data_IF_000598821997
#
_entry.id   IF_000598821997
#
_cell.length_a   1.000
_cell.length_b   1.000
_cell.length_c   1.000
_cell.angle_alpha   90.00
_cell.angle_beta   90.00
_cell.angle_gamma   90.00
#
_symmetry.space_group_name_H-M   'P 1'
#
loop_
_entity.id
_entity.type
_entity.pdbx_description
1 polymer ?
#
# COMPACT_ATOMS: atom_id res chain seq x y z
N UNK A 1 -33.13 -20.67 24.55
CA UNK A 1 -32.32 -20.73 23.38
C UNK A 1 -31.72 -19.06 22.61
N UNK A 2 -32.01 -18.44 23.46
CA UNK A 2 -31.93 -16.97 23.20
C UNK A 2 -30.13 -16.36 23.34
N UNK A 3 -29.76 -16.69 24.29
CA UNK A 3 -28.48 -15.87 24.98
C UNK A 3 -27.35 -16.11 24.09
N UNK A 4 -27.35 -17.38 23.24
CA UNK A 4 -26.19 -17.77 22.39
C UNK A 4 -26.00 -16.66 21.06
N UNK A 5 -27.68 -15.92 20.77
CA UNK A 5 -27.54 -15.73 19.39
C UNK A 5 -27.67 -14.28 19.81
N UNK A 6 -27.89 -13.31 20.93
CA UNK A 6 -27.67 -12.56 21.14
C UNK A 6 -26.01 -12.28 21.33
N UNK A 7 -25.26 -13.18 22.49
CA UNK A 7 -23.55 -13.42 22.19
C UNK A 7 -23.37 -12.88 21.09
N UNK A 8 -23.29 -13.56 20.40
CA UNK A 8 -23.06 -13.76 19.00
C UNK A 8 -23.20 -12.06 17.70
N UNK A 9 -24.16 -11.75 18.33
CA UNK A 9 -24.13 -10.56 17.50
C UNK A 9 -23.70 -9.62 18.36
N UNK A 10 -23.40 -9.15 19.38
CA UNK A 10 -22.52 -8.59 19.75
C UNK A 10 -20.77 -8.72 19.75
N UNK A 11 -20.77 -9.37 20.00
CA UNK A 11 -18.74 -9.91 19.19
C UNK A 11 -18.74 -9.51 18.16
N UNK A 12 -19.98 -9.87 16.76
CA UNK A 12 -19.70 -9.38 15.65
C UNK A 12 -20.05 -8.07 15.86
N UNK A 13 -20.50 -7.04 16.60
CA UNK A 13 -20.78 -5.65 16.49
C UNK A 13 -19.43 -4.79 16.67
N UNK A 14 -18.76 -5.38 17.86
CA UNK A 14 -17.67 -5.25 18.39
C UNK A 14 -16.02 -5.16 17.70
N UNK A 15 -15.97 -6.80 16.75
CA UNK A 15 -15.08 -6.97 16.07
C UNK A 15 -16.03 -5.81 14.52
N UNK A 16 -16.52 -5.70 14.33
CA UNK A 16 -16.42 -4.54 12.84
C UNK A 16 -16.44 -3.47 13.48
N UNK A 17 -16.41 -2.65 14.92
CA UNK A 17 -16.19 -1.29 15.47
C UNK A 17 -14.60 -1.27 15.75
N UNK A 18 -14.02 -2.16 15.96
CA UNK A 18 -12.95 -2.20 15.99
C UNK A 18 -12.20 -2.19 15.03
N UNK A 19 -12.28 -3.03 13.69
CA UNK A 19 -12.15 -3.38 12.42
C UNK A 19 -12.19 -2.22 11.41
N UNK A 20 -13.50 -1.08 11.61
CA UNK A 20 -13.92 -0.11 10.89
C UNK A 20 -12.99 1.10 11.11
N UNK A 21 -11.97 1.31 12.30
CA UNK A 21 -11.14 2.46 11.85
C UNK A 21 -9.57 1.73 11.27
N UNK A 22 -9.50 0.89 11.41
CA UNK A 22 -7.88 0.72 10.74
C UNK A 22 -8.37 0.37 8.92
N UNK A 23 -9.43 0.14 9.14
CA UNK A 23 -9.79 -0.03 7.47
C UNK A 23 -10.11 1.53 6.90
N UNK A 24 -10.56 2.34 7.87
CA UNK A 24 -11.03 3.97 7.66
C UNK A 24 -8.95 4.09 6.84
N UNK A 25 -8.43 3.94 7.75
CA UNK A 25 -7.44 4.48 7.86
C UNK A 25 -6.41 4.12 6.73
N UNK A 26 -6.99 2.67 6.14
CA UNK A 26 -5.69 1.82 4.99
C UNK A 26 -7.12 2.37 3.78
N UNK A 27 -7.67 2.89 3.53
CA UNK A 27 -8.54 3.64 2.32
C UNK A 27 -8.11 4.98 2.18
N UNK A 28 -8.17 5.40 3.26
CA UNK A 28 -7.18 6.72 3.03
C UNK A 28 -6.00 6.96 3.26
N UNK A 29 -5.42 6.36 3.31
CA UNK A 29 -4.03 5.86 2.61
C UNK A 29 -3.69 5.74 1.49
N UNK A 30 -4.58 4.33 0.87
CA UNK A 30 -4.88 4.15 -0.63
C UNK A 30 -4.98 5.81 -0.73
N UNK A 31 -5.79 6.11 -0.87
CA UNK A 31 -6.26 7.77 -1.42
C UNK A 31 -5.47 8.70 -2.02
N UNK A 32 -4.91 8.62 -0.81
CA UNK A 32 -3.73 9.68 -0.75
C UNK A 32 -2.47 9.37 -1.28
N UNK A 33 -1.64 7.99 -1.77
CA UNK A 33 -1.19 7.69 -2.12
C UNK A 33 -1.04 7.67 -3.94
N UNK A 34 -2.41 7.05 -3.98
CA UNK A 34 -3.03 7.39 -5.20
C UNK A 34 -2.69 8.99 -5.75
N UNK A 35 -3.78 9.40 -5.26
CA UNK A 35 -3.54 10.92 -5.11
C UNK A 35 -1.99 11.52 -5.50
N UNK A 36 -1.33 11.14 -4.70
CA UNK A 36 0.16 11.83 -4.81
C UNK A 36 0.79 11.37 -6.32
N UNK A 37 0.70 10.10 -6.37
CA UNK A 37 1.19 8.91 -7.52
C UNK A 37 0.51 9.63 -8.81
N UNK A 38 -0.78 9.89 -8.81
CA UNK A 38 -1.10 10.72 -9.73
C UNK A 38 -0.22 12.34 -10.08
N UNK A 39 -0.71 12.99 -9.17
CA UNK A 39 0.05 14.26 -9.12
C UNK A 39 1.48 14.37 -10.03
N UNK A 40 2.33 13.54 -9.42
CA UNK A 40 4.02 12.93 -10.04
C UNK A 40 3.72 12.82 -11.53
N UNK A 41 2.93 11.45 -11.74
CA UNK A 41 2.79 11.18 -13.08
C UNK A 41 2.04 12.25 -13.89
N UNK A 42 1.52 12.96 -13.70
CA UNK A 42 0.30 13.67 -14.75
C UNK A 42 0.86 15.25 -14.56
N UNK A 43 2.79 15.28 -14.58
CA UNK A 43 3.67 16.42 -14.41
C UNK A 43 3.60 16.93 -15.91
N UNK A 44 3.46 16.33 -16.76
CA UNK A 44 3.75 16.44 -18.18
C UNK A 44 2.61 17.08 -18.91
N UNK A 45 2.59 18.12 -19.72
CA UNK A 45 1.79 18.67 -21.07
C UNK A 45 2.36 18.36 -21.80
N UNK A 46 3.28 17.69 -22.43
CA UNK A 46 3.27 16.71 -23.67
C UNK A 46 3.29 15.17 -23.56
N UNK A 47 3.18 14.05 -24.74
CA UNK A 47 3.39 12.79 -24.88
C UNK A 47 4.99 12.69 -24.46
N UNK A 48 5.73 13.49 -24.81
CA UNK A 48 7.24 13.38 -24.43
C UNK A 48 7.16 13.36 -23.26
N UNK A 49 6.81 14.67 -22.24
CA UNK A 49 7.30 14.87 -20.75
C UNK A 49 6.41 13.79 -20.16
N UNK A 50 5.11 13.43 -20.30
CA UNK A 50 4.41 12.26 -19.77
C UNK A 50 4.99 11.10 -19.27
N UNK A 51 5.77 10.23 -21.11
CA UNK A 51 6.25 9.27 -20.82
C UNK A 51 7.76 9.67 -19.95
N UNK A 52 8.75 10.52 -19.75
CA UNK A 52 9.41 10.54 -18.74
C UNK A 52 8.95 10.54 -17.41
N UNK A 53 8.20 11.33 -16.84
CA UNK A 53 7.74 10.80 -15.39
C UNK A 53 6.97 9.85 -15.27
N UNK A 54 6.39 8.97 -16.41
CA UNK A 54 6.06 7.53 -16.32
C UNK A 54 7.24 6.49 -15.96
N UNK A 55 8.25 6.41 -16.66
CA UNK A 55 9.60 6.13 -16.39
C UNK A 55 10.40 6.55 -14.42
N UNK A 56 10.34 7.46 -14.97
CA UNK A 56 10.64 7.78 -13.26
C UNK A 56 9.78 7.71 -11.92
N UNK A 57 8.26 7.67 -12.13
CA UNK A 57 7.30 6.71 -11.31
C UNK A 57 7.41 5.15 -11.17
N UNK A 58 7.90 4.65 -12.55
CA UNK A 58 8.80 3.18 -12.57
C UNK A 58 9.24 2.55 -11.95
N UNK A 59 10.43 3.87 -11.85
CA UNK A 59 11.78 3.44 -11.12
C UNK A 59 11.60 3.54 -9.63
N UNK A 60 10.53 4.65 -9.49
CA UNK A 60 10.31 4.58 -8.12
C UNK A 60 9.31 3.21 -7.56
N UNK A 61 8.32 2.90 -8.35
CA UNK A 61 7.79 1.59 -7.81
C UNK A 61 8.83 0.41 -7.74
N UNK A 62 9.38 0.14 -8.49
CA UNK A 62 10.63 -0.67 -8.71
C UNK A 62 11.62 -0.68 -7.22
N UNK A 63 11.94 0.53 -6.93
CA UNK A 63 12.63 0.76 -5.49
C UNK A 63 11.76 0.42 -4.25
N UNK A 64 10.52 0.60 -4.47
CA UNK A 64 9.54 0.32 -3.33
C UNK A 64 8.63 -1.56 -3.41
N UNK A 65 8.97 -1.98 -4.51
CA UNK A 65 9.10 -3.40 -4.50
C UNK A 65 10.04 -4.34 -3.97
N UNK A 66 11.48 -3.68 -4.14
CA UNK A 66 12.64 -4.28 -3.56
C UNK A 66 12.74 -3.79 -2.20
N UNK A 67 12.33 -2.74 -1.71
CA UNK A 67 12.10 -2.68 -0.19
C UNK A 67 11.00 -3.52 0.57
N UNK A 68 10.08 -3.79 -0.19
CA UNK A 68 8.93 -4.45 0.73
C UNK A 68 9.73 -5.68 0.36
N UNK A 69 10.05 -6.73 -0.62
CA UNK A 69 10.89 -8.27 -0.62
C UNK A 69 11.89 -7.96 0.65
N UNK A 70 12.41 -7.18 0.60
CA UNK A 70 13.50 -7.04 1.61
C UNK A 70 12.93 -7.33 2.88
N UNK A 71 12.42 -6.03 3.11
CA UNK A 71 11.40 -6.59 4.94
C UNK A 71 10.27 -8.00 5.00
N UNK A 72 9.74 -8.33 3.57
CA UNK A 72 9.32 -9.48 3.81
C UNK A 72 10.48 -10.83 4.04
N UNK A 73 12.10 -10.96 3.80
CA UNK A 73 12.50 -11.75 3.93
C UNK A 73 13.52 -11.68 5.05
N UNK A 74 13.01 -10.20 5.77
CA UNK A 74 13.50 -9.92 7.11
C UNK A 74 12.04 -10.62 8.28
N UNK A 75 11.31 -10.34 7.75
CA UNK A 75 9.72 -10.94 8.61
C UNK A 75 9.99 -12.40 8.71
N UNK A 76 10.04 -13.72 7.59
CA UNK A 76 10.20 -14.62 7.47
C UNK A 76 10.94 -14.85 8.38
N UNK A 77 12.49 -14.69 8.11
CA UNK A 77 13.59 -15.07 9.20
C UNK A 77 13.59 -15.00 10.42
N UNK A 78 12.38 -13.89 10.98
CA UNK A 78 12.20 -13.92 12.72
C UNK A 78 11.01 -14.34 13.08
N UNK A 79 9.88 -14.98 12.01
CA UNK A 79 8.90 -16.03 12.29
C UNK A 79 9.45 -17.57 11.91
N UNK A 80 10.34 -17.69 11.22
CA UNK A 80 10.78 -19.19 10.98
C UNK A 80 12.01 -19.74 12.01
N UNK A 81 13.06 -18.63 12.46
CA UNK A 81 13.76 -18.82 13.56
C UNK A 81 13.04 -18.98 15.01
N UNK A 82 11.81 -18.59 15.36
CA UNK A 82 11.01 -17.98 16.37
C UNK A 82 11.70 -17.13 17.58
N UNK A 83 11.86 -16.73 17.04
CA UNK A 83 12.91 -15.25 17.70
C UNK A 83 11.68 -13.61 18.14
N UNK A 84 10.52 -13.94 17.78
CA UNK A 84 9.76 -13.13 17.95
C UNK A 84 9.32 -13.09 20.04
N UNK A 85 10.00 -14.26 20.52
CA UNK A 85 9.94 -14.35 21.93
C UNK A 85 10.55 -13.19 22.72
N UNK A 86 11.90 -12.49 21.87
CA UNK A 86 12.67 -11.50 22.36
C UNK A 86 11.98 -10.00 21.81
N UNK A 87 11.19 -9.25 23.12
CA UNK A 87 10.79 -7.91 22.94
C UNK A 87 11.91 -7.29 22.15
N UNK A 88 12.83 -6.76 21.85
CA UNK A 88 13.49 -6.12 20.40
C UNK A 88 13.09 -6.95 19.39
N UNK A 89 12.73 -8.00 19.19
CA UNK A 89 12.53 -8.44 17.73
C UNK A 89 10.86 -8.31 17.52
N UNK A 90 10.17 -7.99 18.57
CA UNK A 90 8.91 -8.15 18.54
C UNK A 90 8.85 -7.08 17.72
N UNK A 91 9.46 -5.98 18.41
CA UNK A 91 9.85 -4.00 18.04
C UNK A 91 9.74 -3.89 16.44
N UNK A 92 11.12 -5.19 15.87
CA UNK A 92 11.28 -4.90 14.64
C UNK A 92 10.51 -5.35 13.65
N UNK A 93 9.42 -6.91 13.92
CA UNK A 93 8.93 -7.38 13.65
C UNK A 93 7.37 -6.16 12.98
N UNK A 94 7.35 -5.52 14.57
CA UNK A 94 5.97 -4.62 14.13
C UNK A 94 6.52 -3.45 13.47
N UNK A 95 8.20 -2.47 12.91
CA UNK A 95 8.25 -1.48 12.34
C UNK A 95 8.30 -2.36 10.86
N UNK A 96 8.91 -3.69 10.73
CA UNK A 96 8.49 -4.11 9.20
C UNK A 96 7.31 -4.28 8.47
N UNK A 97 6.45 -5.08 9.64
CA UNK A 97 5.14 -5.11 9.35
C UNK A 97 4.65 -3.32 8.79
N UNK A 98 5.09 -2.31 9.49
CA UNK A 98 4.64 -1.11 9.26
C UNK A 98 5.14 -0.28 7.94
N UNK A 99 6.59 -0.77 7.94
CA UNK A 99 7.46 -0.09 6.65
C UNK A 99 6.57 -0.90 5.15
N UNK A 100 6.30 -2.07 5.12
CA UNK A 100 5.27 -2.98 4.31
C UNK A 100 4.37 -2.48 4.15
N UNK A 101 3.48 -2.40 5.10
CA UNK A 101 2.30 -1.47 4.84
C UNK A 101 2.65 -0.18 4.08
N UNK A 102 3.40 0.72 4.68
CA UNK A 102 3.16 2.16 3.97
C UNK A 102 4.29 1.94 2.36
N UNK A 103 5.20 1.44 2.27
CA UNK A 103 5.72 1.22 1.14
C UNK A 103 4.98 0.51 0.29
N UNK A 104 4.66 -0.39 0.76
CA UNK A 104 3.53 -1.29 0.06
C UNK A 104 2.13 -0.76 -0.70
N UNK A 105 1.74 0.68 -0.14
CA UNK A 105 0.63 1.73 -0.36
C UNK A 105 1.43 2.55 -1.86
N UNK A 106 2.69 2.91 -1.27
CA UNK A 106 3.18 3.63 -2.35
C UNK A 106 3.42 3.18 -3.76
N UNK A 107 3.98 1.70 -3.37
CA UNK A 107 4.03 1.10 -4.47
C UNK A 107 2.44 1.18 -5.39
N UNK A 108 1.91 0.43 -4.75
CA UNK A 108 0.39 -0.02 -5.04
C UNK A 108 -0.56 1.50 -6.24
N UNK A 109 0.02 2.68 -5.53
CA UNK A 109 -0.57 3.94 -5.85
C UNK A 109 0.39 4.03 -7.16
N UNK A 110 1.61 4.26 -7.25
CA UNK A 110 2.46 4.23 -8.47
C UNK A 110 2.31 3.93 -9.58
N UNK A 111 1.89 2.02 -9.60
CA UNK A 111 1.80 0.97 -10.19
C UNK A 111 0.16 1.45 -10.98
N UNK A 112 -0.46 1.94 -10.13
CA UNK A 112 -2.16 2.65 -10.81
C UNK A 112 -1.65 3.95 -11.69
N UNK A 113 -1.15 5.04 -10.78
CA UNK A 113 -0.74 6.14 -11.64
C UNK A 113 -0.44 5.57 -13.23
N UNK A 114 1.23 4.88 -13.13
CA UNK A 114 1.76 4.69 -14.10
C UNK A 114 0.49 3.89 -15.73
N UNK A 115 -0.37 3.18 -14.83
CA UNK A 115 -0.83 2.32 -15.63
C UNK A 115 -1.83 2.92 -16.34
N UNK A 116 -2.34 4.33 -15.51
CA UNK A 116 -3.24 4.67 -16.10
C UNK A 116 -2.46 5.78 -16.92
N UNK A 117 -1.41 6.27 -16.67
CA UNK A 117 -1.20 7.37 -17.55
C UNK A 117 -0.36 6.99 -18.85
N UNK A 118 0.10 5.81 -18.88
CA UNK A 118 0.32 4.72 -20.11
C UNK A 118 -0.88 4.38 -20.97
N UNK A 119 -1.96 4.72 -20.13
CA UNK A 119 -3.12 3.95 -21.34
C UNK A 119 -3.74 5.22 -21.60
N UNK A 120 -3.19 6.19 -21.00
CA UNK A 120 -3.96 7.81 -21.85
C UNK A 120 -2.98 7.90 -22.73
N UNK A 121 -1.62 7.91 -22.86
CA UNK A 121 -0.47 8.40 -23.73
C UNK A 121 -0.63 7.63 -24.99
N UNK A 122 -1.01 6.27 -24.75
CA UNK A 122 -1.15 5.24 -25.94
C UNK A 122 -2.58 5.19 -26.41
N UNK A 123 -3.29 6.46 -26.16
CA UNK A 123 -5.01 6.87 -26.93
C UNK A 123 -4.74 7.96 -27.38
N UNK A 124 -3.87 8.75 -27.87
CA UNK A 124 -3.38 9.24 -28.65
C UNK A 124 -3.03 10.84 -27.25
N UNK A 125 -3.48 10.79 -26.39
CA UNK A 125 -2.32 11.64 -25.43
C UNK A 125 -2.55 13.53 -25.28
N UNK A 126 -4.07 12.81 -26.16
CA UNK A 126 -4.49 15.20 -26.17
C UNK A 126 -4.89 15.56 -24.65
N UNK A 127 -4.10 16.15 -24.12
CA UNK A 127 -4.56 16.83 -23.20
C UNK A 127 -5.24 17.87 -23.66
N UNK A 128 -6.46 18.45 -23.38
CA UNK A 128 -7.00 20.35 -23.67
C UNK A 128 -5.59 21.06 -22.76
#
# INVERSE_FOLDING_TARGET
>A
MNEKASNMSTLRRSFAAIASTPMAMHRRLSAVSLKIARFITRTGKSRGEAAFWIVGASVAAFGAAIVVASKLGELAGILTLQRWQSSTELLELGMGIGVIYLVGHVFVGLVRAVREEARWVRRGGDRP
#
